data_IF_432698450912
#
_entry.id   IF_432698450912
#
_cell.length_a   1.000
_cell.length_b   1.000
_cell.length_c   1.000
_cell.angle_alpha   90.00
_cell.angle_beta   90.00
_cell.angle_gamma   90.00
#
_symmetry.space_group_name_H-M   'P 1'
#
loop_
_entity.id
_entity.type
_entity.pdbx_description
1 polymer ?
#
# COMPACT_ATOMS: atom_id res chain seq x y z
N UNK A 1 34.46 3.42 0.15
CA UNK A 1 33.09 3.68 -0.37
C UNK A 1 33.58 3.01 -1.81
N UNK A 2 33.03 1.63 -1.64
CA UNK A 2 33.23 1.05 -3.05
C UNK A 2 31.33 0.50 -3.92
N UNK A 3 31.68 0.83 -4.78
CA UNK A 3 30.23 0.71 -5.36
C UNK A 3 30.50 -0.57 -6.47
N UNK A 4 29.54 -1.62 -6.06
CA UNK A 4 29.33 -2.61 -7.21
C UNK A 4 27.74 -3.02 -7.93
N UNK A 5 28.30 -3.11 -9.10
CA UNK A 5 27.07 -2.83 -10.54
C UNK A 5 26.82 -4.39 -10.23
N UNK A 6 25.38 -5.43 -10.12
CA UNK A 6 24.76 -6.25 -10.24
C UNK A 6 23.80 -6.59 -11.67
N UNK A 7 24.07 -7.05 -12.21
CA UNK A 7 23.09 -7.40 -13.75
C UNK A 7 22.53 -8.44 -13.29
N UNK A 8 21.52 -8.76 -13.04
CA UNK A 8 20.21 -10.17 -12.40
C UNK A 8 20.33 -10.24 -13.85
N UNK A 9 19.94 -11.29 -14.61
CA UNK A 9 19.41 -11.75 -15.53
C UNK A 9 17.80 -12.57 -14.92
N UNK A 10 17.36 -12.68 -14.27
CA UNK A 10 16.39 -13.22 -13.38
C UNK A 10 15.38 -12.46 -12.88
N UNK A 11 14.50 -12.08 -13.05
CA UNK A 11 13.78 -10.48 -12.36
C UNK A 11 13.04 -11.37 -11.05
N UNK A 12 12.59 -12.39 -11.11
CA UNK A 12 12.30 -12.84 -10.41
C UNK A 12 12.68 -13.43 -8.96
N UNK A 13 14.12 -13.49 -9.09
CA UNK A 13 14.81 -14.15 -7.93
C UNK A 13 15.85 -12.56 -7.24
N UNK A 14 15.59 -11.62 -8.26
CA UNK A 14 15.57 -10.12 -8.02
C UNK A 14 14.94 -9.49 -6.65
N UNK A 15 14.08 -9.87 -6.16
CA UNK A 15 12.93 -9.43 -4.84
C UNK A 15 14.07 -10.06 -3.89
N UNK A 16 14.69 -11.56 -3.81
CA UNK A 16 14.61 -12.01 -2.56
C UNK A 16 16.19 -11.80 -2.40
N UNK A 17 17.24 -11.23 -3.86
CA UNK A 17 18.65 -10.94 -3.63
C UNK A 17 18.02 -9.62 -3.00
N UNK A 18 17.21 -8.74 -3.16
CA UNK A 18 16.84 -7.00 -2.75
C UNK A 18 16.80 -7.57 -1.11
N UNK A 19 15.84 -8.19 -0.58
CA UNK A 19 15.68 -8.49 0.79
C UNK A 19 17.09 -9.25 1.37
N UNK A 20 17.33 -10.07 0.76
CA UNK A 20 18.85 -10.40 1.60
C UNK A 20 19.86 -9.59 1.67
N UNK A 21 20.26 -8.53 1.03
CA UNK A 21 21.08 -7.14 0.42
C UNK A 21 20.38 -6.17 1.96
N UNK A 22 19.09 -6.16 1.90
CA UNK A 22 18.97 -5.15 3.03
C UNK A 22 19.16 -5.77 4.32
N UNK A 23 19.21 -6.80 4.89
CA UNK A 23 19.50 -7.51 6.16
C UNK A 23 20.81 -7.34 6.40
N UNK A 24 21.46 -6.73 5.43
CA UNK A 24 22.83 -6.47 5.78
C UNK A 24 23.32 -4.96 6.44
N UNK A 25 23.47 -5.02 7.24
CA UNK A 25 24.02 -3.72 8.60
C UNK A 25 24.68 -3.16 7.62
N UNK A 26 25.69 -3.34 7.01
CA UNK A 26 26.88 -2.50 6.12
C UNK A 26 26.42 -2.15 4.24
N UNK A 27 25.61 -3.03 3.93
CA UNK A 27 25.05 -2.72 2.88
C UNK A 27 23.74 -1.56 2.18
N UNK A 28 24.41 -0.57 1.46
CA UNK A 28 23.54 0.86 1.29
C UNK A 28 22.98 0.17 -0.24
N UNK A 29 21.71 -0.21 -0.57
CA UNK A 29 21.03 -0.72 -1.52
C UNK A 29 20.45 1.18 -2.34
N UNK A 30 21.47 1.60 -3.09
CA UNK A 30 21.65 2.43 -4.05
C UNK A 30 20.85 1.85 -5.52
N UNK A 31 19.41 2.17 -5.29
CA UNK A 31 18.40 2.26 -6.42
C UNK A 31 18.31 1.43 -7.37
N UNK A 32 17.36 0.18 -7.14
CA UNK A 32 16.60 -0.52 -8.16
C UNK A 32 15.81 0.52 -9.06
N UNK A 33 16.32 1.04 -10.53
CA UNK A 33 15.08 1.44 -11.36
C UNK A 33 13.78 1.29 -11.19
N UNK A 34 13.28 2.12 -11.46
CA UNK A 34 11.48 2.49 -11.10
C UNK A 34 10.65 1.49 -11.98
N UNK A 35 10.35 -0.10 -11.43
CA UNK A 35 9.37 -1.00 -12.21
C UNK A 35 8.51 -1.44 -10.71
N UNK A 36 8.62 -0.83 -9.50
CA UNK A 36 7.85 -0.87 -8.53
C UNK A 36 7.20 0.20 -8.02
N UNK A 37 6.56 0.49 -8.86
CA UNK A 37 5.40 1.10 -8.44
C UNK A 37 4.38 -0.13 -8.52
N UNK A 38 4.79 -0.64 -6.91
CA UNK A 38 3.95 -0.27 -5.99
C UNK A 38 2.35 -0.08 -7.17
N UNK A 39 1.64 -1.35 -7.22
CA UNK A 39 -0.03 -1.52 -7.09
C UNK A 39 0.31 -1.50 -5.74
N UNK A 40 0.79 -0.33 -5.20
CA UNK A 40 -0.70 -0.01 -3.60
C UNK A 40 -1.58 0.34 -4.70
N UNK A 41 -2.43 -1.07 -4.90
CA UNK A 41 -3.80 -0.14 -4.26
C UNK A 41 -3.30 0.26 -3.02
N UNK A 42 -3.64 1.43 -2.77
CA UNK A 42 -4.25 2.87 -3.12
C UNK A 42 -5.65 2.39 -3.61
N UNK A 43 -6.11 1.63 -2.84
CA UNK A 43 -7.63 2.09 -2.88
C UNK A 43 -7.23 3.28 -2.24
N UNK A 44 -7.40 4.15 -3.62
CA UNK A 44 -7.85 5.54 -3.60
C UNK A 44 -8.63 5.23 -2.50
N UNK A 45 -8.95 5.87 -1.12
CA UNK A 45 -10.16 6.26 -0.16
C UNK A 45 -10.29 7.63 -1.41
N UNK A 46 -11.05 7.20 -2.04
CA UNK A 46 -11.72 7.78 -2.82
C UNK A 46 -12.90 8.62 -1.77
N UNK A 47 -12.67 10.02 -1.59
CA UNK A 47 -13.11 10.90 -0.44
C UNK A 47 -14.52 9.93 -0.01
N UNK A 48 -13.97 9.09 1.64
CA UNK A 48 -15.23 8.63 1.76
C UNK A 48 -16.44 9.58 1.81
N UNK A 49 -16.18 10.67 1.85
CA UNK A 49 -17.23 11.86 2.43
C UNK A 49 -16.95 12.67 0.70
N UNK A 50 -16.90 12.31 -0.47
CA UNK A 50 -16.53 13.03 -2.01
C UNK A 50 -18.34 12.66 -1.80
N UNK A 51 -18.76 11.41 -1.61
CA UNK A 51 -20.12 10.93 -1.61
C UNK A 51 -20.85 11.68 -1.06
N UNK A 52 -20.63 12.73 0.08
CA UNK A 52 -21.31 12.91 1.12
C UNK A 52 -22.98 13.78 0.67
N UNK A 53 -22.32 14.21 -0.57
CA UNK A 53 -23.89 14.45 -1.48
C UNK A 53 -24.75 14.06 -1.43
N UNK A 54 -24.77 12.39 -1.67
CA UNK A 54 -25.88 11.52 -1.82
C UNK A 54 -26.76 11.66 -0.70
N UNK A 55 -26.05 11.99 0.98
CA UNK A 55 -26.60 11.93 1.69
C UNK A 55 -27.71 13.23 2.82
N UNK A 56 -27.63 14.85 1.43
CA UNK A 56 -27.76 15.86 1.41
C UNK A 56 -29.41 15.89 2.25
N UNK A 57 -29.88 16.38 3.10
CA UNK A 57 -31.27 16.47 3.43
C UNK A 57 -31.52 15.18 3.86
N UNK A 58 -31.00 14.26 4.23
CA UNK A 58 -31.05 13.14 4.87
C UNK A 58 -30.47 12.99 6.64
N UNK A 59 -31.74 12.51 7.74
CA UNK A 59 -30.89 12.66 8.67
C UNK A 59 -30.79 11.49 9.04
N UNK A 60 -29.21 11.00 8.63
CA UNK A 60 -28.56 10.54 8.94
C UNK A 60 -26.74 10.19 10.03
N UNK A 61 -27.04 9.62 11.07
CA UNK A 61 -25.96 9.72 12.22
C UNK A 61 -24.91 8.84 11.84
N UNK A 62 -24.07 9.23 12.50
CA UNK A 62 -23.08 8.13 11.94
C UNK A 62 -22.80 6.89 12.76
N UNK A 63 -23.76 6.40 14.17
CA UNK A 63 -24.35 5.76 14.83
C UNK A 63 -25.08 4.61 14.03
N UNK A 64 -26.12 5.02 13.42
CA UNK A 64 -26.83 4.72 12.84
C UNK A 64 -26.69 3.52 11.60
N UNK A 65 -25.83 4.30 10.71
CA UNK A 65 -25.00 3.51 9.90
C UNK A 65 -24.42 2.29 10.51
N UNK A 66 -23.27 2.69 11.20
CA UNK A 66 -22.87 1.50 11.97
C UNK A 66 -23.38 0.29 12.47
N UNK A 67 -24.72 0.60 12.94
CA UNK A 67 -25.61 -0.19 14.01
C UNK A 67 -26.47 -1.28 12.35
N UNK A 68 -26.76 -0.70 11.73
CA UNK A 68 -27.43 -0.90 10.47
C UNK A 68 -26.29 -1.97 9.41
N UNK A 69 -25.13 -1.57 9.63
CA UNK A 69 -23.88 -1.90 8.36
C UNK A 69 -23.19 -3.67 9.20
N UNK A 70 -23.25 -2.89 10.84
CA UNK A 70 -22.39 -4.13 11.75
C UNK A 70 -23.73 -4.90 13.03
N UNK A 71 -24.50 -5.46 12.05
CA UNK A 71 -25.65 -6.05 13.28
C UNK A 71 -24.52 -6.82 14.00
N UNK A 72 -24.58 -6.54 15.55
CA UNK A 72 -24.14 -7.00 16.48
C UNK A 72 -24.89 -8.49 16.65
N UNK A 73 -24.25 -9.30 16.46
CA UNK A 73 -24.64 -10.85 16.39
C UNK A 73 -24.05 -11.34 17.97
N UNK A 74 -24.78 -11.28 19.00
CA UNK A 74 -24.72 -12.35 19.54
C UNK A 74 -24.82 -13.58 19.76
#
# INVERSE_FOLDING_TARGET
>A
MDTITLKIKNKKKLNHLLAFLKDLDFVEVLQSAPDLEQDEKTTSKGDFFALAGMWEGRDITAEELRAKAWPKKY
#
